data_IF_568099311434
#
_entry.id   IF_568099311434
#
_cell.length_a   1.000
_cell.length_b   1.000
_cell.length_c   1.000
_cell.angle_alpha   90.00
_cell.angle_beta   90.00
_cell.angle_gamma   90.00
#
_symmetry.space_group_name_H-M   'P 1'
#
loop_
_entity.id
_entity.type
_entity.pdbx_description
1 polymer ?
#
# COMPACT_ATOMS: atom_id res chain seq x y z
N UNK A 1 -0.77 -27.80 -1.09
CA UNK A 1 0.08 -26.82 -0.38
C UNK A 1 -0.95 -25.25 -1.18
N UNK A 2 -0.77 -24.07 -0.34
CA UNK A 2 -1.22 -23.61 0.20
C UNK A 2 -0.87 -22.12 -0.75
N UNK A 3 -1.18 -21.39 -1.03
CA UNK A 3 -0.43 -20.15 -1.86
C UNK A 3 -1.27 -18.67 -1.29
N UNK A 4 0.12 -17.48 -1.11
CA UNK A 4 -0.13 -16.42 -0.75
C UNK A 4 0.22 -15.37 -1.71
N UNK A 5 -0.66 -14.56 -2.17
CA UNK A 5 -0.39 -13.50 -2.97
C UNK A 5 -0.76 -12.57 -2.77
N UNK A 6 0.07 -11.33 -3.18
CA UNK A 6 0.17 -10.17 -1.58
C UNK A 6 0.50 -9.40 -3.14
N UNK A 7 -0.16 -7.79 -3.00
CA UNK A 7 -0.28 -6.94 -3.29
C UNK A 7 -0.22 -5.42 -2.80
N UNK A 8 0.74 -4.41 -3.12
CA UNK A 8 0.95 -3.04 -2.40
C UNK A 8 0.92 -2.13 -3.37
N UNK A 9 0.55 -1.49 -2.73
CA UNK A 9 0.44 0.16 -3.38
C UNK A 9 1.20 1.13 -2.73
N UNK A 10 1.79 1.66 -3.52
CA UNK A 10 2.98 2.86 -2.75
C UNK A 10 2.87 4.21 -3.56
N UNK A 11 3.05 5.08 -2.45
CA UNK A 11 3.42 6.37 -2.66
C UNK A 11 4.57 6.87 -2.32
N UNK A 12 4.72 7.92 -3.50
CA UNK A 12 6.42 7.96 -3.68
C UNK A 12 6.83 9.28 -1.93
N UNK A 13 8.07 8.91 -2.47
CA UNK A 13 8.70 9.98 -1.60
C UNK A 13 9.47 11.55 -2.09
N UNK A 14 9.03 12.47 -1.55
CA UNK A 14 8.78 13.44 -2.27
C UNK A 14 11.16 13.41 -2.20
N UNK A 15 11.81 14.09 -3.38
CA UNK A 15 13.16 14.21 -3.47
C UNK A 15 13.75 14.99 -2.85
N UNK A 16 12.72 16.28 -2.20
CA UNK A 16 13.20 17.32 -1.64
C UNK A 16 13.45 16.69 0.26
N UNK A 17 12.79 15.47 0.44
CA UNK A 17 12.65 15.25 1.61
C UNK A 17 13.60 14.20 2.13
N UNK A 18 14.16 14.13 3.38
CA UNK A 18 15.26 13.44 3.82
C UNK A 18 15.39 12.21 4.30
N UNK A 19 13.56 11.68 4.43
CA UNK A 19 13.27 10.42 4.33
C UNK A 19 13.86 9.97 3.01
N UNK A 20 13.73 10.48 1.56
CA UNK A 20 14.17 9.85 0.49
C UNK A 20 15.52 9.46 0.62
N UNK A 21 16.43 9.72 1.03
CA UNK A 21 17.59 9.14 1.39
C UNK A 21 17.67 7.78 1.79
N UNK A 22 16.46 7.16 2.38
CA UNK A 22 16.02 6.13 3.37
C UNK A 22 15.20 5.34 2.63
N UNK A 23 14.17 5.75 1.94
CA UNK A 23 13.54 4.81 1.13
C UNK A 23 12.84 6.25 -0.46
N UNK A 24 12.53 5.54 -1.46
CA UNK A 24 11.64 6.35 -2.20
C UNK A 24 10.28 6.17 -2.27
N UNK A 25 9.77 5.25 -1.51
CA UNK A 25 8.61 5.07 -1.38
C UNK A 25 7.97 4.41 -0.29
N UNK A 26 6.86 4.58 0.48
CA UNK A 26 6.47 3.83 1.69
C UNK A 26 4.75 3.32 1.01
N UNK A 27 4.46 2.46 1.64
CA UNK A 27 3.33 1.51 1.80
C UNK A 27 2.19 1.74 2.05
N UNK A 28 1.46 2.36 1.18
CA UNK A 28 -0.57 2.60 1.97
C UNK A 28 -1.57 1.89 1.39
N UNK A 29 -1.28 0.70 1.07
CA UNK A 29 -2.23 -0.55 0.92
C UNK A 29 -1.54 -1.91 1.04
N UNK A 30 -1.72 -2.92 1.52
CA UNK A 30 -1.58 -4.28 1.78
C UNK A 30 -2.73 -5.13 1.14
N UNK A 31 -2.79 -5.68 0.32
CA UNK A 31 -3.83 -6.58 0.00
C UNK A 31 -2.87 -8.18 0.26
N UNK A 32 -3.72 -9.07 0.29
CA UNK A 32 -3.53 -10.60 0.43
C UNK A 32 -4.93 -11.64 0.29
N UNK A 33 -4.38 -12.86 -0.96
CA UNK A 33 -5.43 -13.47 -1.21
C UNK A 33 -4.22 -15.36 -0.96
N UNK A 34 -5.14 -15.42 0.07
CA UNK A 34 -4.89 -16.80 -0.02
C UNK A 34 -5.12 -18.03 -0.90
N UNK A 35 -4.21 -18.77 -1.72
CA UNK A 35 -5.53 -19.54 -2.61
C UNK A 35 -5.28 -20.89 -2.14
N UNK A 36 -5.95 -22.36 -1.84
CA UNK A 36 -5.53 -23.33 -1.72
C UNK A 36 -5.09 -23.94 -3.53
N UNK A 37 -4.81 -25.64 -2.89
CA UNK A 37 -3.83 -26.12 -3.99
C UNK A 37 -4.86 -26.16 -5.54
N UNK A 38 -5.99 -25.94 -5.69
CA UNK A 38 -6.44 -25.78 -6.95
C UNK A 38 -6.50 -24.74 -7.66
N UNK A 39 -5.62 -23.46 -6.65
CA UNK A 39 -5.54 -22.11 -7.12
C UNK A 39 -7.00 -21.22 -6.71
N UNK A 40 -8.19 -22.00 -5.69
CA UNK A 40 -8.91 -21.28 -5.59
C UNK A 40 -9.01 -20.43 -4.15
N UNK A 41 -9.68 -19.53 -4.50
CA UNK A 41 -9.32 -18.29 -3.12
C UNK A 41 -10.27 -18.42 -1.79
N UNK A 42 -9.39 -18.75 -1.09
CA UNK A 42 -10.03 -19.11 0.32
C UNK A 42 -9.98 -18.35 1.68
N UNK A 43 -9.36 -17.15 1.41
CA UNK A 43 -9.57 -16.42 1.98
C UNK A 43 -8.78 -14.60 1.64
N UNK A 44 -8.73 -13.68 2.18
CA UNK A 44 -8.26 -12.58 1.29
C UNK A 44 -8.39 -11.70 2.42
N UNK A 45 -7.33 -10.89 2.51
CA UNK A 45 -7.18 -9.47 3.49
C UNK A 45 -6.85 -8.11 2.55
N UNK A 46 -7.59 -7.13 3.47
CA UNK A 46 -6.57 -5.91 2.90
C UNK A 46 -6.59 -4.71 4.06
N UNK A 47 -5.83 -4.10 3.86
CA UNK A 47 -6.16 -2.64 4.67
C UNK A 47 -4.70 -1.69 4.03
N UNK A 48 -5.39 -0.46 4.54
CA UNK A 48 -4.75 0.58 4.30
C UNK A 48 -3.07 0.76 5.38
N UNK A 49 -2.68 1.42 5.02
CA UNK A 49 -1.16 1.71 5.86
C UNK A 49 -1.22 3.53 5.75
N UNK A 50 -0.98 4.09 7.18
CA UNK A 50 -1.04 5.20 7.56
C UNK A 50 0.67 5.69 6.68
N UNK A 51 0.84 6.38 6.15
CA UNK A 51 1.84 7.00 5.66
C UNK A 51 2.99 7.70 6.52
N UNK A 52 4.26 7.42 6.84
CA UNK A 52 5.06 8.54 7.75
C UNK A 52 5.63 8.93 7.40
N UNK A 53 6.26 9.29 5.99
CA UNK A 53 7.04 10.19 5.98
C UNK A 53 6.31 11.46 5.06
N UNK A 54 5.04 10.98 4.24
CA UNK A 54 4.73 11.87 3.69
C UNK A 54 3.08 11.93 4.16
N UNK A 55 2.49 13.87 4.20
CA UNK A 55 1.28 13.91 4.61
C UNK A 55 0.41 13.65 3.53
N UNK A 56 0.81 13.56 2.17
CA UNK A 56 -0.07 13.67 1.08
C UNK A 56 0.55 12.54 -0.07
N UNK A 57 -0.83 11.87 -0.25
CA UNK A 57 -0.57 10.89 -1.23
C UNK A 57 -0.16 12.02 -2.35
N UNK A 58 0.46 11.45 -3.67
CA UNK A 58 1.27 11.90 -4.51
C UNK A 58 -0.59 11.89 -5.95
N UNK A 59 -0.58 12.99 -6.45
CA UNK A 59 -1.60 12.90 -7.39
C UNK A 59 -1.19 12.15 -8.49
N UNK A 60 -0.41 11.58 -8.48
CA UNK A 60 -0.13 10.45 -9.39
C UNK A 60 -0.53 9.31 -9.38
N UNK A 61 -0.29 9.08 -8.23
CA UNK A 61 -0.41 7.82 -7.15
C UNK A 61 -2.22 7.59 -6.65
N UNK A 62 -2.55 8.81 -6.24
CA UNK A 62 -4.20 8.75 -6.70
C UNK A 62 -5.02 8.87 -7.35
N UNK A 63 -4.63 9.36 -8.30
CA UNK A 63 -5.11 8.70 -9.67
C UNK A 63 -4.82 7.35 -10.61
N UNK A 64 -3.94 6.95 -10.10
CA UNK A 64 -3.59 5.46 -10.74
C UNK A 64 -4.27 4.61 -9.65
N UNK A 65 -4.36 4.81 -8.40
CA UNK A 65 -5.01 4.06 -7.35
C UNK A 65 -6.02 3.80 -6.94
N UNK A 66 -6.57 5.25 -6.77
CA UNK A 66 -8.03 5.66 -6.49
C UNK A 66 -8.03 5.95 -4.91
N UNK A 67 -6.77 5.73 -4.06
CA UNK A 67 -6.43 5.77 -3.21
C UNK A 67 -6.01 7.49 -2.97
N UNK A 68 -7.32 7.96 -1.48
CA UNK A 68 -6.89 9.13 -1.04
C UNK A 68 -6.58 9.72 0.16
N UNK A 69 -5.98 10.49 0.68
CA UNK A 69 -5.41 11.35 1.78
C UNK A 69 -6.12 10.72 3.02
N UNK A 70 -7.28 10.78 2.74
CA UNK A 70 -8.06 10.38 3.87
C UNK A 70 -8.62 9.33 4.22
N UNK A 71 -8.34 8.16 3.43
CA UNK A 71 -8.23 6.61 3.25
C UNK A 71 -7.30 6.30 4.28
N UNK A 72 -6.27 6.93 4.31
CA UNK A 72 -4.99 6.44 4.82
C UNK A 72 -4.54 7.85 6.23
N UNK A 73 -5.28 8.42 6.42
CA UNK A 73 -5.39 9.48 7.81
C UNK A 73 -5.25 8.52 8.65
N UNK A 74 -6.66 7.79 9.08
CA UNK A 74 -6.62 7.11 10.25
C UNK A 74 -6.06 5.34 9.68
N UNK A 75 -5.39 5.26 9.00
CA UNK A 75 -5.21 3.86 8.68
C UNK A 75 -3.49 3.23 9.94
N UNK A 76 -3.83 2.42 10.59
CA UNK A 76 -2.68 1.67 11.07
C UNK A 76 -1.04 2.17 10.25
N UNK A 77 -0.71 2.31 11.53
CA UNK A 77 0.98 3.17 11.15
C UNK A 77 1.66 1.35 10.72
#
# INVERSE_FOLDING_TARGET
>A
MKHIVIDLEMNKIARSSEARKICKSEIIEIGAVMLDENLQEIGNFRTYVKPEYNDKIAAEIRNLTGITDAMVANAPV
#
